data_IF_497503185483
#
_entry.id   IF_497503185483
#
_cell.length_a   1.000
_cell.length_b   1.000
_cell.length_c   1.000
_cell.angle_alpha   90.00
_cell.angle_beta   90.00
_cell.angle_gamma   90.00
#
_symmetry.space_group_name_H-M   'P 1'
#
loop_
_entity.id
_entity.type
_entity.pdbx_description
1 polymer ?
#
# COMPACT_ATOMS: atom_id res chain seq x y z
N UNK A 1 -12.02 8.11 20.45
CA UNK A 1 -11.51 6.72 19.92
C UNK A 1 -11.58 5.47 20.75
N UNK A 2 -12.57 4.80 20.52
CA UNK A 2 -12.72 3.28 21.58
C UNK A 2 -11.73 2.52 21.69
N UNK A 3 -10.91 2.35 22.70
CA UNK A 3 -9.86 1.53 23.10
C UNK A 3 -10.21 0.12 22.16
N UNK A 4 -9.11 -0.64 21.38
CA UNK A 4 -8.96 -1.09 20.66
C UNK A 4 -9.19 -2.48 22.02
N UNK A 5 -9.86 -3.68 22.17
CA UNK A 5 -9.68 -4.37 23.29
C UNK A 5 -8.17 -4.87 23.02
N UNK A 6 -7.91 -5.16 24.51
CA UNK A 6 -6.81 -6.24 24.22
C UNK A 6 -7.03 -7.33 24.44
N UNK A 7 -5.88 -7.83 23.44
CA UNK A 7 -6.33 -9.76 23.49
C UNK A 7 -6.17 -10.41 24.33
N UNK A 8 -6.88 -10.68 25.25
CA UNK A 8 -6.37 -11.44 26.40
C UNK A 8 -6.29 -12.92 25.80
N UNK A 9 -4.95 -13.65 26.68
CA UNK A 9 -4.19 -14.54 26.52
C UNK A 9 -5.17 -15.65 27.65
N UNK A 10 -5.87 -16.87 27.45
CA UNK A 10 -6.21 -17.92 27.50
C UNK A 10 -5.50 -19.22 27.77
N UNK A 11 -4.93 -19.12 28.64
CA UNK A 11 -3.45 -20.68 28.95
C UNK A 11 -4.38 -21.69 28.57
N UNK A 12 -5.36 -21.33 29.21
CA UNK A 12 -6.12 -23.20 29.03
C UNK A 12 -6.46 -23.33 28.00
N UNK A 13 -6.43 -22.88 26.87
CA UNK A 13 -6.76 -23.12 25.12
C UNK A 13 -5.42 -23.21 24.61
N UNK A 14 -4.52 -23.03 25.07
CA UNK A 14 -3.32 -22.70 24.69
C UNK A 14 -2.74 -24.74 24.22
N UNK A 15 -2.11 -24.54 22.95
CA UNK A 15 -1.77 -25.68 22.71
C UNK A 15 -0.18 -25.84 23.15
N UNK A 16 0.62 -26.54 24.21
CA UNK A 16 1.51 -26.83 24.82
C UNK A 16 2.88 -27.66 24.41
N UNK A 17 2.35 -27.71 23.54
CA UNK A 17 3.30 -28.74 22.41
C UNK A 17 4.71 -28.10 21.87
N UNK A 18 5.82 -28.61 21.50
CA UNK A 18 6.72 -28.00 20.66
C UNK A 18 6.32 -27.39 19.48
N UNK A 19 6.61 -26.57 18.62
CA UNK A 19 6.09 -26.19 17.16
C UNK A 19 7.32 -26.39 16.44
N UNK A 20 7.94 -27.13 15.26
CA UNK A 20 8.65 -27.69 15.00
C UNK A 20 8.14 -26.71 13.28
N UNK A 21 9.51 -26.10 12.89
CA UNK A 21 9.05 -25.61 11.38
C UNK A 21 10.25 -26.41 10.30
N UNK A 22 9.75 -25.88 8.94
CA UNK A 22 10.45 -26.81 8.07
C UNK A 22 11.86 -26.27 7.76
N UNK A 23 12.82 -26.39 6.51
CA UNK A 23 14.20 -26.53 6.71
C UNK A 23 13.75 -24.90 6.18
N UNK A 24 12.76 -24.07 5.44
CA UNK A 24 12.91 -23.15 5.04
C UNK A 24 13.07 -22.19 6.34
N UNK A 25 13.06 -22.39 7.47
CA UNK A 25 13.33 -21.79 8.95
C UNK A 25 14.54 -22.48 9.40
N UNK A 26 15.00 -22.81 8.97
CA UNK A 26 16.33 -23.40 9.26
C UNK A 26 15.84 -24.85 10.31
N UNK A 27 14.86 -25.85 10.27
CA UNK A 27 14.58 -26.65 10.93
C UNK A 27 14.31 -26.07 12.83
N UNK A 28 13.85 -25.18 12.74
CA UNK A 28 13.56 -24.39 14.29
C UNK A 28 12.86 -24.96 14.88
N UNK A 29 12.92 -25.05 15.87
CA UNK A 29 12.21 -25.29 17.11
C UNK A 29 12.00 -24.61 17.97
N UNK A 30 10.61 -24.14 18.29
CA UNK A 30 10.04 -23.46 19.34
C UNK A 30 9.12 -23.75 19.74
N UNK A 31 10.16 -23.80 21.98
CA UNK A 31 9.57 -24.99 22.68
C UNK A 31 7.78 -23.97 22.81
N UNK A 32 7.08 -25.24 23.21
CA UNK A 32 5.46 -24.75 23.93
C UNK A 32 5.87 -24.67 25.05
N UNK A 33 4.82 -22.88 25.26
CA UNK A 33 4.80 -22.69 26.70
C UNK A 33 3.42 -23.30 27.98
N UNK A 34 3.92 -23.22 28.97
CA UNK A 34 3.11 -23.63 29.58
C UNK A 34 2.21 -22.60 30.95
N UNK A 35 2.58 -21.95 30.72
CA UNK A 35 2.34 -20.88 31.98
C UNK A 35 2.23 -19.46 30.81
N UNK A 36 1.61 -18.64 31.00
CA UNK A 36 1.07 -17.00 30.46
C UNK A 36 2.46 -16.08 29.73
N UNK A 37 3.77 -16.60 30.84
CA UNK A 37 5.13 -15.31 30.24
C UNK A 37 5.56 -16.54 29.43
N UNK A 38 5.81 -17.93 29.58
CA UNK A 38 6.34 -18.71 28.75
C UNK A 38 5.41 -19.04 27.28
N UNK A 39 4.39 -18.67 27.25
CA UNK A 39 3.28 -17.98 26.00
C UNK A 39 3.65 -17.36 25.39
N UNK A 40 4.10 -16.17 26.20
CA UNK A 40 4.62 -15.16 25.53
C UNK A 40 5.95 -14.80 25.17
N UNK A 41 6.88 -15.91 25.81
CA UNK A 41 8.23 -16.08 25.06
C UNK A 41 7.88 -16.98 23.92
N UNK A 42 7.00 -18.20 23.70
CA UNK A 42 7.05 -18.53 22.83
C UNK A 42 6.63 -17.71 21.45
N UNK A 43 5.55 -16.92 21.35
CA UNK A 43 5.21 -16.09 20.63
C UNK A 43 6.25 -14.86 20.21
N UNK A 44 7.24 -14.46 20.97
CA UNK A 44 8.30 -13.33 20.84
C UNK A 44 9.17 -14.38 19.92
N UNK A 45 9.49 -15.51 20.46
CA UNK A 45 10.43 -16.79 19.66
C UNK A 45 10.05 -16.62 17.87
N UNK A 46 8.97 -16.79 17.88
CA UNK A 46 7.84 -17.04 16.45
C UNK A 46 7.70 -15.87 15.70
N UNK A 47 8.05 -14.54 16.58
CA UNK A 47 8.35 -13.56 15.78
C UNK A 47 9.71 -12.97 15.32
N UNK A 48 10.73 -13.31 16.31
CA UNK A 48 11.81 -13.09 16.11
C UNK A 48 12.38 -14.24 14.81
N UNK A 49 12.40 -15.42 14.93
CA UNK A 49 12.37 -16.22 13.71
C UNK A 49 12.08 -16.26 12.56
N UNK A 50 10.55 -14.91 12.51
CA UNK A 50 10.05 -14.73 11.19
C UNK A 50 10.92 -13.59 10.47
N UNK A 51 11.24 -12.62 11.71
CA UNK A 51 11.86 -11.54 11.12
C UNK A 51 13.79 -11.37 11.41
N UNK A 52 14.00 -13.05 10.99
CA UNK A 52 15.26 -12.96 11.17
C UNK A 52 15.55 -13.83 9.59
N UNK A 53 14.62 -13.98 8.83
CA UNK A 53 14.43 -14.37 7.59
C UNK A 53 15.13 -13.18 6.65
N UNK A 54 15.04 -13.14 5.56
CA UNK A 54 15.90 -11.98 4.72
C UNK A 54 14.27 -12.18 4.03
N UNK A 55 13.57 -13.18 3.52
CA UNK A 55 12.63 -13.17 2.63
C UNK A 55 11.18 -12.42 3.19
N UNK A 56 11.28 -11.88 4.78
CA UNK A 56 10.17 -11.08 5.41
C UNK A 56 10.57 -9.82 4.83
N UNK A 57 12.10 -9.52 5.16
CA UNK A 57 12.79 -7.95 4.86
C UNK A 57 12.64 -7.78 3.53
N UNK A 58 12.93 -8.65 2.46
CA UNK A 58 12.16 -8.29 1.07
C UNK A 58 10.60 -8.60 1.02
N UNK A 59 9.95 -8.61 1.31
CA UNK A 59 8.67 -8.56 1.69
C UNK A 59 7.72 -7.26 1.91
N UNK A 60 8.67 -6.60 2.73
CA UNK A 60 8.64 -5.23 3.03
C UNK A 60 9.14 -4.71 2.17
N UNK A 61 9.82 -4.51 2.02
CA UNK A 61 11.24 -3.57 0.67
C UNK A 61 9.75 -3.66 -0.88
N UNK A 62 9.35 -4.92 -1.37
CA UNK A 62 9.03 -5.00 -2.71
C UNK A 62 7.58 -4.14 -2.20
N UNK A 63 7.19 -3.88 -0.89
CA UNK A 63 5.87 -3.21 -0.50
C UNK A 63 6.49 -1.90 -1.08
N UNK A 64 7.55 -1.22 -0.42
CA UNK A 64 8.00 0.20 -0.34
C UNK A 64 8.28 0.04 -2.38
N UNK A 65 8.85 -0.41 -2.52
CA UNK A 65 9.39 -0.44 -4.04
C UNK A 65 7.66 -0.20 -4.89
N UNK A 66 6.89 -1.25 -5.09
CA UNK A 66 5.69 -1.00 -5.70
C UNK A 66 5.07 0.10 -5.41
N UNK A 67 5.05 0.76 -4.38
CA UNK A 67 4.45 2.20 -4.10
C UNK A 67 5.55 3.52 -4.55
N UNK A 68 6.75 3.45 -4.41
CA UNK A 68 7.44 4.59 -4.74
C UNK A 68 7.75 4.43 -5.71
N UNK A 69 8.12 3.13 -6.89
CA UNK A 69 8.71 3.45 -8.23
C UNK A 69 8.19 2.59 -9.01
N UNK A 70 7.76 1.21 -8.88
CA UNK A 70 7.32 0.52 -9.99
C UNK A 70 6.51 -0.57 -9.38
N UNK A 71 5.34 -1.32 -10.26
CA UNK A 71 4.57 -2.29 -9.96
C UNK A 71 5.08 -3.68 -9.84
N UNK A 72 6.12 -3.61 -11.33
CA UNK A 72 6.67 -4.89 -11.40
C UNK A 72 7.77 -5.24 -11.04
N UNK A 73 8.41 -5.93 -10.53
CA UNK A 73 9.30 -6.83 -10.22
C UNK A 73 10.53 -7.71 -11.30
N UNK A 74 10.90 -7.24 -12.09
CA UNK A 74 11.99 -7.98 -12.68
C UNK A 74 13.07 -8.85 -12.19
N UNK A 75 13.28 -9.75 -12.44
CA UNK A 75 14.19 -10.69 -11.59
C UNK A 75 15.79 -9.63 -11.25
N UNK A 76 16.28 -9.18 -12.22
CA UNK A 76 17.60 -8.12 -11.78
C UNK A 76 16.63 -6.79 -10.77
N UNK A 77 15.50 -6.40 -10.67
CA UNK A 77 15.25 -5.70 -9.67
C UNK A 77 14.95 -6.42 -8.34
N UNK A 78 14.64 -7.47 -8.31
CA UNK A 78 14.81 -8.28 -7.13
C UNK A 78 16.01 -8.97 -6.48
N UNK A 79 16.71 -8.98 -7.44
CA UNK A 79 18.55 -10.04 -7.16
C UNK A 79 19.36 -8.57 -6.71
N UNK A 80 19.55 -7.00 -7.37
CA UNK A 80 20.20 -6.14 -7.29
C UNK A 80 19.79 -5.34 -6.12
N UNK A 81 18.63 -4.45 -6.54
CA UNK A 81 17.32 -3.49 -5.32
C UNK A 81 16.64 -4.02 -4.45
N UNK A 82 15.77 -4.95 -4.26
CA UNK A 82 15.04 -5.45 -3.41
C UNK A 82 16.22 -6.00 -2.60
N UNK A 83 16.86 -7.08 -3.07
CA UNK A 83 18.19 -7.97 -1.77
C UNK A 83 18.94 -6.81 -0.98
N UNK A 84 19.46 -5.90 -1.93
CA UNK A 84 20.37 -4.91 -1.08
C UNK A 84 19.51 -3.72 -0.36
N UNK A 85 18.64 -3.75 -0.19
CA UNK A 85 17.58 -3.02 0.45
C UNK A 85 17.15 -3.56 1.61
N UNK A 86 16.76 -4.82 1.55
CA UNK A 86 16.42 -5.95 2.70
C UNK A 86 17.69 -6.12 3.70
N UNK A 87 18.81 -6.42 3.11
CA UNK A 87 19.75 -6.35 3.95
C UNK A 87 19.86 -5.01 4.75
N UNK A 88 20.05 -4.06 4.05
CA UNK A 88 19.97 -2.46 4.51
C UNK A 88 18.86 -2.92 5.75
N UNK A 89 17.69 -3.01 5.27
CA UNK A 89 16.65 -2.74 6.66
C UNK A 89 16.46 -4.00 8.13
N UNK A 90 17.23 -4.90 7.18
CA UNK A 90 17.82 -6.26 8.27
C UNK A 90 19.12 -5.51 9.37
N UNK A 91 19.77 -4.94 8.62
CA UNK A 91 20.98 -4.56 9.53
C UNK A 91 20.76 -3.09 10.03
N UNK A 92 19.60 -2.78 9.91
CA UNK A 92 19.31 -1.24 10.94
C UNK A 92 18.08 -1.58 11.54
N UNK A 93 18.00 -3.19 12.23
CA UNK A 93 16.59 -3.88 13.17
C UNK A 93 15.23 -3.44 12.24
N UNK A 94 15.07 -2.98 11.43
CA UNK A 94 13.28 -2.88 10.44
C UNK A 94 13.53 -1.26 10.67
N UNK A 95 14.11 -0.26 11.18
CA UNK A 95 14.21 0.86 10.78
C UNK A 95 14.31 1.33 9.26
N UNK A 96 13.22 1.77 8.54
CA UNK A 96 12.59 2.05 7.64
C UNK A 96 13.39 3.37 6.73
N UNK A 97 13.41 4.49 8.11
CA UNK A 97 14.13 5.50 7.17
C UNK A 97 15.77 5.55 6.37
N UNK A 98 16.79 4.30 6.93
CA UNK A 98 17.86 4.24 6.21
C UNK A 98 17.72 3.29 4.65
N UNK A 99 16.25 2.35 5.01
CA UNK A 99 16.23 1.63 3.42
C UNK A 99 15.34 2.54 2.95
N UNK A 100 14.58 3.60 2.87
CA UNK A 100 14.12 4.40 2.06
C UNK A 100 14.96 5.16 1.33
N UNK A 101 15.45 5.99 2.44
CA UNK A 101 16.56 7.16 2.07
C UNK A 101 17.49 6.77 0.80
N UNK A 102 18.42 5.02 0.70
CA UNK A 102 19.19 4.63 0.33
C UNK A 102 17.85 4.24 -1.03
N UNK A 103 16.75 3.83 -1.00
CA UNK A 103 15.84 3.35 -2.47
C UNK A 103 15.45 4.96 -2.72
N UNK A 104 15.53 6.25 -2.35
CA UNK A 104 14.64 8.09 -2.39
C UNK A 104 16.34 8.68 -3.26
N UNK A 105 17.84 8.13 -3.01
CA UNK A 105 18.55 8.98 -3.60
C UNK A 105 19.17 8.02 -4.52
N UNK A 106 19.02 6.66 -5.09
CA UNK A 106 19.56 5.77 -5.84
C UNK A 106 18.98 6.58 -7.19
N UNK A 107 20.20 5.82 -8.31
CA UNK A 107 20.60 6.26 -9.75
C UNK A 107 19.10 5.45 -9.86
N UNK A 108 18.92 4.30 -9.66
CA UNK A 108 17.70 3.61 -10.20
C UNK A 108 16.05 4.09 -9.53
N UNK A 109 16.09 4.94 -9.03
CA UNK A 109 14.70 5.92 -8.13
C UNK A 109 14.44 6.56 -9.60
N UNK A 110 15.85 7.51 -10.07
CA UNK A 110 15.93 8.72 -11.15
C UNK A 110 16.13 8.07 -12.64
N UNK A 111 16.19 6.59 -12.50
CA UNK A 111 16.06 5.98 -13.65
C UNK A 111 17.26 6.62 -14.82
N UNK A 112 18.47 6.73 -13.71
CA UNK A 112 19.42 7.18 -14.03
C UNK A 112 20.90 5.84 -14.05
N UNK A 113 20.41 4.38 -13.51
CA UNK A 113 21.00 3.43 -13.57
C UNK A 113 22.01 2.38 -14.42
N UNK A 114 21.19 2.99 -15.59
CA UNK A 114 22.04 2.71 -17.30
C UNK A 114 21.87 3.03 -18.22
N UNK A 115 21.30 2.74 -18.97
CA UNK A 115 21.62 3.36 -20.61
C UNK A 115 20.51 2.75 -21.65
N UNK A 116 19.45 1.72 -21.14
CA UNK A 116 18.78 0.73 -21.33
C UNK A 116 17.29 1.59 -21.82
N UNK A 117 16.89 1.77 -23.28
CA UNK A 117 15.73 2.39 -23.34
C UNK A 117 15.04 1.29 -23.34
N UNK A 118 13.76 1.60 -23.01
CA UNK A 118 12.58 0.81 -22.60
C UNK A 118 12.37 0.38 -21.67
N UNK A 119 13.06 0.30 -20.31
CA UNK A 119 12.91 -0.31 -19.74
C UNK A 119 12.99 0.97 -18.18
N UNK A 120 12.67 2.23 -18.91
CA UNK A 120 12.34 3.53 -17.55
C UNK A 120 11.06 3.17 -16.81
N UNK A 121 11.17 3.88 -15.77
CA UNK A 121 10.56 3.50 -14.45
C UNK A 121 10.00 4.91 -14.41
N UNK A 122 10.17 6.01 -14.90
CA UNK A 122 9.85 7.57 -14.33
C UNK A 122 8.03 7.50 -15.07
N UNK A 123 7.08 7.83 -14.47
CA UNK A 123 5.86 7.30 -15.19
C UNK A 123 5.09 6.25 -14.71
N UNK A 124 6.04 4.98 -14.31
CA UNK A 124 5.32 3.56 -14.85
C UNK A 124 4.03 3.77 -13.55
N UNK A 125 3.84 4.56 -12.82
CA UNK A 125 2.97 4.53 -11.76
C UNK A 125 1.83 5.11 -12.25
N UNK A 126 0.82 4.14 -12.13
CA UNK A 126 -0.33 4.29 -12.49
C UNK A 126 -1.47 4.87 -10.99
N UNK A 127 -1.96 5.95 -10.82
CA UNK A 127 -2.86 5.88 -9.60
C UNK A 127 -4.01 5.71 -9.92
N UNK A 128 -4.62 5.01 -8.97
CA UNK A 128 -6.34 4.57 -8.17
C UNK A 128 -6.94 5.78 -8.67
N UNK A 129 -8.15 5.87 -9.56
CA UNK A 129 -8.65 6.60 -9.13
C UNK A 129 -9.01 7.24 -7.64
N UNK A 130 -9.25 6.85 -6.99
CA UNK A 130 -8.95 7.70 -5.67
C UNK A 130 -8.05 8.19 -4.89
N UNK A 131 -6.67 7.47 -5.51
CA UNK A 131 -5.23 8.44 -4.99
C UNK A 131 -5.21 9.63 -6.39
N UNK A 132 -6.04 9.33 -7.29
CA UNK A 132 -5.70 10.81 -8.29
C UNK A 132 -6.37 11.57 -8.00
N UNK A 133 -8.13 11.90 -7.84
CA UNK A 133 -9.27 12.29 -7.13
C UNK A 133 -8.64 13.30 -6.06
N UNK A 134 -8.04 12.34 -4.99
CA UNK A 134 -7.70 12.63 -3.68
C UNK A 134 -6.57 13.82 -3.89
N UNK A 135 -5.47 13.32 -4.93
CA UNK A 135 -4.01 14.47 -5.08
C UNK A 135 -4.38 15.42 -5.58
N UNK A 136 -5.35 15.26 -6.65
CA UNK A 136 -5.51 16.60 -7.17
C UNK A 136 -6.25 17.51 -6.49
N UNK A 137 -7.66 17.40 -5.77
CA UNK A 137 -8.08 18.52 -4.64
C UNK A 137 -6.78 18.67 -3.65
N UNK A 138 -5.86 18.15 -3.42
CA UNK A 138 -4.80 18.41 -2.13
C UNK A 138 -4.35 19.53 -2.64
N UNK A 139 -3.32 19.24 -3.85
CA UNK A 139 -2.37 20.16 -4.54
C UNK A 139 -3.14 21.24 -5.05
N UNK A 140 -4.49 20.92 -6.01
CA UNK A 140 -5.14 22.32 -6.43
C UNK A 140 -5.85 23.25 -4.90
N UNK A 141 -5.54 22.60 -3.86
CA UNK A 141 -6.51 23.37 -2.49
C UNK A 141 -8.00 23.41 -2.88
N UNK A 142 -8.16 22.70 -3.56
CA UNK A 142 -9.84 22.66 -3.95
C UNK A 142 -10.69 22.57 -2.16
N UNK A 143 -11.00 23.80 -1.79
CA UNK A 143 -11.96 23.81 -0.52
C UNK A 143 -13.20 22.78 -0.93
N UNK A 144 -13.26 21.83 0.57
CA UNK A 144 -14.19 20.69 0.63
C UNK A 144 -15.30 21.32 1.61
N UNK A 145 -16.35 20.97 1.22
CA UNK A 145 -17.52 21.48 2.36
C UNK A 145 -16.77 20.87 3.88
N UNK A 146 -17.41 21.69 4.54
CA UNK A 146 -17.60 21.12 6.14
C UNK A 146 -18.31 20.35 6.82
N UNK A 147 -18.26 18.88 6.83
CA UNK A 147 -19.25 17.99 7.08
C UNK A 147 -19.91 18.26 8.55
N UNK A 148 -19.91 18.55 9.31
CA UNK A 148 -20.28 19.65 10.64
C UNK A 148 -21.56 20.59 10.32
N UNK A 149 -20.70 21.96 9.24
CA UNK A 149 -21.62 23.06 9.24
C UNK A 149 -22.72 22.84 7.59
N UNK A 150 -22.04 21.52 6.49
CA UNK A 150 -22.43 21.56 5.02
C UNK A 150 -22.43 20.43 5.08
N UNK A 151 -23.23 19.77 5.90
CA UNK A 151 -23.28 17.77 5.83
C UNK A 151 -23.69 17.54 4.41
N UNK A 152 -24.97 18.57 4.17
CA UNK A 152 -25.93 18.06 2.99
C UNK A 152 -24.65 18.45 1.44
N UNK A 153 -24.01 19.30 1.54
CA UNK A 153 -22.76 19.78 0.08
C UNK A 153 -21.78 18.79 0.50
N UNK A 154 -21.27 18.08 1.78
CA UNK A 154 -20.47 17.26 1.45
C UNK A 154 -20.67 15.74 1.23
N UNK A 155 -21.81 15.35 1.82
CA UNK A 155 -22.79 14.33 0.86
C UNK A 155 -22.88 14.08 0.08
N UNK A 156 -22.94 15.34 -0.97
CA UNK A 156 -23.07 15.36 -2.33
C UNK A 156 -22.18 15.14 -2.92
N UNK A 157 -20.96 16.15 -2.40
CA UNK A 157 -19.38 16.20 -3.02
C UNK A 157 -18.92 15.23 -3.11
N UNK A 158 -18.85 13.75 -1.60
CA UNK A 158 -18.63 12.40 -1.87
C UNK A 158 -19.24 12.01 -2.71
N UNK A 159 -20.50 11.76 -2.75
CA UNK A 159 -21.08 10.77 -3.81
C UNK A 159 -21.02 10.84 -5.61
N UNK A 160 -21.59 12.05 -5.88
CA UNK A 160 -21.17 12.67 -6.84
C UNK A 160 -19.75 13.28 -7.77
N UNK A 161 -19.13 13.51 -6.71
CA UNK A 161 -17.57 13.84 -7.21
C UNK A 161 -16.77 12.81 -7.19
N UNK A 162 -16.12 12.03 -5.69
CA UNK A 162 -15.21 11.25 -5.33
C UNK A 162 -15.81 9.79 -6.17
N UNK A 163 -16.97 9.21 -5.30
CA UNK A 163 -17.57 7.65 -5.42
C UNK A 163 -17.53 7.66 -6.71
N UNK A 164 -18.56 8.64 -7.63
CA UNK A 164 -18.67 8.40 -9.43
C UNK A 164 -18.03 8.10 -9.78
N UNK A 165 -16.88 9.42 -10.28
CA UNK A 165 -15.58 9.40 -10.61
C UNK A 165 -15.08 8.05 -10.15
N UNK A 166 -14.54 7.55 -9.32
CA UNK A 166 -14.15 6.25 -8.86
C UNK A 166 -14.79 5.27 -9.93
N UNK A 167 -16.12 4.79 -9.79
CA UNK A 167 -16.69 4.52 -10.06
C UNK A 167 -16.42 4.08 -11.59
N UNK A 168 -16.57 5.35 -12.57
CA UNK A 168 -16.79 5.21 -13.57
C UNK A 168 -15.32 5.03 -14.61
N UNK A 169 -14.16 5.27 -13.31
CA UNK A 169 -12.58 5.01 -13.98
C UNK A 169 -12.26 3.27 -12.97
N UNK A 170 -12.90 2.38 -13.17
CA UNK A 170 -12.72 1.10 -12.52
C UNK A 170 -12.72 0.68 -11.09
N UNK A 171 -13.36 1.80 -10.43
CA UNK A 171 -12.78 1.49 -8.81
C UNK A 171 -14.66 1.65 -8.22
N UNK A 172 -14.91 0.83 -7.61
CA UNK A 172 -16.43 0.93 -7.05
C UNK A 172 -16.68 1.05 -5.72
N UNK A 173 -15.82 2.14 -5.14
CA UNK A 173 -15.69 1.99 -3.91
C UNK A 173 -16.92 1.55 -2.79
N UNK A 174 -16.56 0.99 -1.80
CA UNK A 174 -17.16 -0.21 -0.99
C UNK A 174 -18.17 -1.05 -1.69
N UNK A 175 -18.48 -1.19 -3.08
CA UNK A 175 -19.50 -2.21 -3.53
C UNK A 175 -17.97 -2.83 -4.23
N UNK A 176 -17.15 -3.51 -4.42
CA UNK A 176 -16.38 -4.37 -4.81
C UNK A 176 -16.88 -5.61 -5.77
N UNK A 177 -16.54 -5.77 -7.13
CA UNK A 177 -16.71 -6.96 -7.80
C UNK A 177 -16.86 -7.99 -7.31
N UNK A 178 -15.65 -8.35 -6.28
CA UNK A 178 -15.88 -10.12 -5.96
C UNK A 178 -16.05 -10.28 -4.25
N UNK A 179 -16.28 -11.32 -4.24
CA UNK A 179 -16.11 -11.45 -2.28
C UNK A 179 -14.82 -11.26 -1.88
N UNK A 180 -13.39 -11.42 -2.80
CA UNK A 180 -12.61 -11.52 -2.44
C UNK A 180 -11.82 -9.75 -2.38
N UNK A 181 -13.03 -9.13 -2.47
CA UNK A 181 -12.47 -7.34 -2.58
C UNK A 181 -11.96 -6.94 -4.26
N UNK A 182 -11.37 -5.94 -4.20
CA UNK A 182 -10.93 -5.30 -5.23
C UNK A 182 -9.27 -5.94 -5.55
N UNK A 183 -9.76 -5.61 -7.06
CA UNK A 183 -7.75 -6.75 -7.76
C UNK A 183 -7.05 -5.99 -7.27
N UNK A 184 -5.88 -6.10 -6.34
CA UNK A 184 -4.48 -5.48 -6.12
C UNK A 184 -4.18 -4.79 -6.55
N UNK A 185 -4.44 -3.62 -7.28
CA UNK A 185 -3.85 -2.79 -8.39
C UNK A 185 -2.76 -2.15 -8.18
N UNK A 186 -2.54 -2.66 -6.82
CA UNK A 186 -0.49 -2.46 -6.27
C UNK A 186 0.24 -3.34 -7.01
N UNK A 187 -0.03 -4.32 -7.58
CA UNK A 187 0.34 -5.59 -8.36
C UNK A 187 0.38 -5.09 -9.64
N UNK A 188 1.54 -5.54 -10.52
CA UNK A 188 1.46 -5.72 -12.25
C UNK A 188 1.22 -6.92 -12.72
N UNK A 189 -0.11 -6.70 -13.66
CA UNK A 189 -0.36 -5.77 -14.36
C UNK A 189 -1.83 -5.21 -14.21
N UNK A 190 -2.81 -4.84 -12.61
CA UNK A 190 -3.35 -4.64 -12.35
C UNK A 190 -3.93 -2.86 -12.38
N UNK A 191 -3.12 -1.91 -11.80
CA UNK A 191 -2.83 -0.89 -12.14
C UNK A 191 -3.28 -0.27 -13.69
N UNK A 192 -2.26 -1.23 -14.51
CA UNK A 192 -3.00 -0.63 -16.37
C UNK A 192 -4.93 -0.89 -16.41
N UNK A 193 -5.35 -1.45 -15.61
CA UNK A 193 -6.71 -1.46 -16.02
C UNK A 193 -6.98 0.02 -15.53
N UNK A 194 -6.50 0.43 -14.72
CA UNK A 194 -6.94 2.04 -14.69
C UNK A 194 -6.47 2.82 -15.99
N UNK A 195 -5.70 2.51 -16.84
CA UNK A 195 -5.83 3.32 -18.10
C UNK A 195 -5.62 2.41 -19.12
N UNK A 196 -7.76 2.83 -19.68
CA UNK A 196 -7.53 2.52 -20.59
C UNK A 196 -8.27 3.76 -21.51
N UNK A 197 -8.57 3.63 -23.38
CA UNK A 197 -9.22 4.84 -23.53
C UNK A 197 -10.23 5.36 -23.20
N UNK A 198 -11.25 4.63 -22.69
CA UNK A 198 -12.42 5.47 -22.10
C UNK A 198 -12.15 5.99 -20.65
N UNK A 199 -11.54 5.06 -19.88
CA UNK A 199 -10.78 5.53 -18.35
C UNK A 199 -9.65 6.73 -18.48
N UNK A 200 -8.73 7.12 -19.67
CA UNK A 200 -7.94 8.21 -19.63
C UNK A 200 -9.22 9.37 -20.20
N UNK A 201 -9.91 9.00 -20.91
CA UNK A 201 -10.65 10.00 -21.49
C UNK A 201 -11.87 10.63 -20.23
N UNK A 202 -12.61 10.03 -19.35
CA UNK A 202 -13.13 10.30 -17.93
C UNK A 202 -12.39 10.86 -17.04
N UNK A 203 -10.93 10.79 -17.08
CA UNK A 203 -9.91 11.38 -15.83
C UNK A 203 -9.83 12.60 -16.59
N UNK A 204 -9.73 12.91 -17.54
CA UNK A 204 -9.53 14.45 -18.23
C UNK A 204 -10.49 15.12 -18.13
N UNK A 205 -11.45 14.49 -18.56
CA UNK A 205 -13.21 15.29 -18.29
C UNK A 205 -13.02 15.98 -17.05
N UNK A 206 -13.39 14.68 -15.97
CA UNK A 206 -13.94 14.93 -15.21
C UNK A 206 -13.50 15.46 -14.14
N UNK A 207 -12.04 15.48 -13.93
CA UNK A 207 -11.12 16.60 -13.37
C UNK A 207 -10.28 17.41 -13.93
N UNK A 208 -10.02 18.06 -14.90
CA UNK A 208 -9.35 18.83 -15.32
C UNK A 208 -10.39 20.20 -15.69
N UNK A 209 -11.39 19.52 -16.27
CA UNK A 209 -12.99 20.62 -16.56
C UNK A 209 -13.51 21.34 -15.37
N UNK A 210 -13.85 19.79 -14.44
CA UNK A 210 -14.50 20.62 -13.35
C UNK A 210 -13.35 21.57 -12.52
N UNK A 211 -11.95 21.38 -12.25
CA UNK A 211 -10.81 22.18 -11.74
C UNK A 211 -11.11 23.65 -12.20
N UNK A 212 -10.69 23.36 -13.57
CA UNK A 212 -10.81 24.51 -14.72
C UNK A 212 -11.97 25.70 -14.52
N UNK A 213 -13.45 25.11 -14.47
CA UNK A 213 -14.47 25.89 -14.64
C UNK A 213 -15.18 26.03 -13.15
N UNK A 214 -15.30 25.67 -12.21
CA UNK A 214 -15.24 25.15 -11.02
C UNK A 214 -16.85 24.71 -10.70
N UNK A 215 -17.86 24.25 -9.54
CA UNK A 215 -18.96 24.15 -9.79
C UNK A 215 -19.75 24.70 -8.31
N UNK A 216 -20.84 25.26 -8.45
CA UNK A 216 -21.92 25.78 -7.02
C UNK A 216 -22.07 23.91 -6.16
N UNK A 217 -22.49 23.85 -5.23
CA UNK A 217 -23.59 23.60 -4.52
C UNK A 217 -23.62 23.62 -3.61
N UNK A 218 -25.15 23.45 -3.44
CA UNK A 218 -26.05 24.57 -2.27
C UNK A 218 -25.10 25.88 -2.17
N UNK A 219 -24.68 26.66 -2.59
CA UNK A 219 -24.09 27.78 -2.15
C UNK A 219 -22.38 27.86 -1.76
N UNK A 220 -22.09 26.75 -1.83
CA UNK A 220 -20.53 26.18 -1.90
C UNK A 220 -19.90 26.07 -3.05
N UNK A 221 -19.24 26.92 -3.68
CA UNK A 221 -18.01 26.93 -4.76
C UNK A 221 -16.88 26.24 -4.24
N UNK A 222 -16.30 25.20 -5.59
CA UNK A 222 -15.49 24.66 -5.55
C UNK A 222 -14.72 24.97 -6.24
#
# INVERSE_FOLDING_TARGET
ITKIPEAELIVGNHDTGDKIFSAAFNNTTIKGGTTADEIKTELSNFVDMVFNELETAKNYVRRFYRFFVGRELTTEVENEIITSLANTLKDNNYLIKPMLTKLLVSQHFYDEDDTTVGDHRIGALVKSPLELATQLFTIFEVPLPNYDTQTASCIYFSRNKIIKLCRSTGTNLFNPESVGGYAGYSGAPYDKNFITTNSLKLRYDSLIDELLTGYTINGFQF
#
